data_IF_594733966474
#
_entry.id   IF_594733966474
#
_cell.length_a   1.000
_cell.length_b   1.000
_cell.length_c   1.000
_cell.angle_alpha   90.00
_cell.angle_beta   90.00
_cell.angle_gamma   90.00
#
_symmetry.space_group_name_H-M   'P 1'
#
loop_
_entity.id
_entity.type
_entity.pdbx_description
1 polymer ?
#
# COMPACT_ATOMS: atom_id res chain seq x y z
N UNK A 1 4.10 4.33 -9.47
CA UNK A 1 4.90 5.69 -9.26
C UNK A 1 6.03 5.55 -8.82
N UNK A 2 7.39 6.00 -8.67
CA UNK A 2 8.51 5.62 -8.92
C UNK A 2 9.48 6.92 -7.60
N UNK A 3 9.16 6.79 -6.50
CA UNK A 3 9.94 7.60 -5.62
C UNK A 3 11.21 7.60 -5.72
N UNK A 4 11.67 8.95 -5.15
CA UNK A 4 13.22 8.53 -4.82
C UNK A 4 13.28 9.77 -3.52
N UNK A 5 14.90 9.70 -3.45
CA UNK A 5 15.21 11.08 -2.49
C UNK A 5 14.27 12.41 -2.31
N UNK A 6 14.09 12.69 -3.29
CA UNK A 6 13.51 13.75 -4.26
C UNK A 6 12.18 14.13 -3.69
N UNK A 7 11.33 15.03 -2.43
CA UNK A 7 9.98 14.77 -1.90
C UNK A 7 9.48 15.88 -2.80
N UNK A 8 10.07 16.53 -3.76
CA UNK A 8 9.19 17.77 -4.23
C UNK A 8 9.17 17.00 -5.98
N UNK A 9 10.16 15.84 -6.37
CA UNK A 9 9.73 15.10 -7.55
C UNK A 9 8.97 14.04 -7.52
N UNK A 10 8.61 13.60 -6.38
CA UNK A 10 7.81 13.01 -5.95
C UNK A 10 6.37 13.23 -5.47
N UNK A 11 6.37 14.34 -4.92
CA UNK A 11 5.17 15.57 -5.41
C UNK A 11 4.32 15.25 -6.64
N UNK A 12 5.71 16.03 -7.75
CA UNK A 12 4.73 16.46 -8.93
C UNK A 12 4.38 15.16 -9.78
N UNK A 13 5.08 13.99 -9.56
CA UNK A 13 4.57 12.76 -9.69
C UNK A 13 3.20 12.12 -9.19
N UNK A 14 3.04 12.76 -8.07
CA UNK A 14 1.32 12.09 -7.43
C UNK A 14 0.50 13.05 -8.15
N UNK A 15 1.03 14.09 -7.78
CA UNK A 15 -0.19 15.22 -8.28
C UNK A 15 -0.57 15.15 -9.34
N UNK A 16 -0.06 14.39 -10.37
CA UNK A 16 -0.26 13.93 -11.93
C UNK A 16 -0.56 12.63 -12.05
N UNK A 17 -0.42 11.90 -10.70
CA UNK A 17 -1.47 10.53 -10.65
C UNK A 17 -2.66 11.07 -10.00
N UNK A 18 -2.91 11.97 -9.49
CA UNK A 18 -4.04 12.72 -9.00
C UNK A 18 -5.22 13.52 -10.04
N UNK A 19 -4.33 14.02 -10.84
CA UNK A 19 -4.90 14.50 -12.32
C UNK A 19 -5.80 13.57 -13.44
N UNK A 20 -4.65 12.40 -13.62
CA UNK A 20 -5.26 11.46 -14.53
C UNK A 20 -6.19 10.68 -13.30
N UNK A 21 -6.45 10.41 -12.23
CA UNK A 21 -7.22 9.18 -11.45
C UNK A 21 -8.48 10.08 -11.88
N UNK A 22 -8.98 11.69 -11.26
CA UNK A 22 -9.54 12.31 -11.83
C UNK A 22 -10.22 12.67 -12.95
N UNK A 23 -9.66 12.78 -14.30
CA UNK A 23 -10.16 11.85 -15.65
C UNK A 23 -10.90 11.00 -15.67
N UNK A 24 -9.98 10.18 -15.11
CA UNK A 24 -10.34 8.96 -15.74
C UNK A 24 -12.21 8.60 -14.68
N UNK A 25 -12.47 9.45 -13.78
CA UNK A 25 -13.68 9.33 -13.23
C UNK A 25 -13.24 8.61 -12.13
N UNK A 26 -12.47 8.19 -11.19
CA UNK A 26 -11.98 7.24 -10.27
C UNK A 26 -12.83 7.73 -8.64
N UNK A 27 -13.28 7.24 -7.83
CA UNK A 27 -14.08 7.81 -6.60
C UNK A 27 -12.78 7.49 -5.52
N UNK A 28 -11.72 7.01 -6.09
CA UNK A 28 -10.93 7.44 -4.90
C UNK A 28 -9.11 6.59 -5.90
N UNK A 29 -7.77 7.53 -5.34
CA UNK A 29 -6.61 7.02 -5.90
C UNK A 29 -6.16 6.23 -4.90
N UNK A 30 -5.31 5.33 -5.10
CA UNK A 30 -4.60 4.80 -3.86
C UNK A 30 -2.78 4.68 -4.57
N UNK A 31 -2.16 5.22 -3.91
CA UNK A 31 -0.88 5.54 -3.99
C UNK A 31 0.48 4.16 -3.24
N UNK A 32 1.51 3.87 -3.20
CA UNK A 32 2.21 2.99 -2.74
C UNK A 32 2.52 3.43 -1.53
N UNK A 33 3.51 2.61 -0.89
CA UNK A 33 4.29 2.61 0.44
C UNK A 33 5.57 3.37 -0.07
N UNK A 34 5.87 4.54 0.86
CA UNK A 34 7.21 5.55 0.49
C UNK A 34 7.21 6.26 -0.42
N UNK A 35 5.39 6.69 -0.65
CA UNK A 35 5.58 7.40 -1.66
C UNK A 35 6.19 8.51 -1.78
N UNK A 36 6.20 9.85 -0.52
CA UNK A 36 7.14 10.92 -0.30
C UNK A 36 8.34 10.91 -0.12
N UNK A 37 9.02 9.64 -0.03
CA UNK A 37 10.47 9.40 -0.38
C UNK A 37 11.02 7.76 -0.19
N UNK A 38 11.95 7.60 -1.40
CA UNK A 38 12.48 6.44 -0.93
C UNK A 38 14.19 6.65 -0.84
N UNK A 39 14.55 6.01 0.14
CA UNK A 39 16.39 6.44 0.02
C UNK A 39 16.84 5.10 0.86
N UNK A 40 18.32 4.98 0.48
CA UNK A 40 19.05 4.00 0.90
C UNK A 40 19.53 4.10 2.62
N UNK A 41 19.77 5.59 2.50
CA UNK A 41 20.43 6.18 3.75
C UNK A 41 19.78 7.41 3.98
N UNK A 42 19.72 7.72 4.98
CA UNK A 42 19.60 9.38 5.75
C UNK A 42 18.09 9.53 5.26
N UNK A 43 17.17 8.60 5.88
CA UNK A 43 15.60 8.84 5.62
C UNK A 43 15.12 9.58 6.47
N UNK A 44 15.66 9.53 7.74
CA UNK A 44 15.30 10.40 8.78
C UNK A 44 15.34 11.62 8.41
N UNK A 45 16.52 11.94 8.11
CA UNK A 45 16.66 13.68 7.73
C UNK A 45 16.21 13.99 6.72
N UNK A 46 15.43 13.60 5.46
CA UNK A 46 14.12 13.94 5.15
C UNK A 46 12.77 13.61 5.91
N UNK A 47 12.25 12.80 6.83
CA UNK A 47 11.27 12.90 7.15
C UNK A 47 11.10 14.09 7.64
N UNK A 48 9.82 14.47 7.23
CA UNK A 48 8.98 16.01 8.41
C UNK A 48 7.86 15.48 9.05
N UNK A 49 7.16 16.10 9.81
CA UNK A 49 6.14 16.19 10.20
C UNK A 49 4.79 16.24 9.29
N UNK A 50 3.94 15.31 9.60
CA UNK A 50 2.66 16.28 8.20
C UNK A 50 2.63 17.19 8.01
N UNK A 51 2.28 18.07 9.13
CA UNK A 51 2.10 19.21 8.79
C UNK A 51 3.53 20.53 8.37
N UNK A 52 4.31 19.57 8.21
CA UNK A 52 5.87 20.37 7.50
C UNK A 52 6.31 19.65 6.24
N UNK A 53 5.13 18.41 5.68
CA UNK A 53 5.28 17.63 4.72
C UNK A 53 5.01 18.42 3.62
N UNK A 54 5.54 18.97 2.58
CA UNK A 54 5.47 19.55 1.35
C UNK A 54 5.02 18.36 0.26
N UNK A 55 4.86 17.53 0.37
CA UNK A 55 4.57 16.23 -0.16
C UNK A 55 3.15 15.79 0.60
N UNK A 56 2.97 15.81 1.82
CA UNK A 56 1.45 15.79 2.38
C UNK A 56 0.52 16.85 1.87
N UNK A 57 0.99 18.40 2.56
CA UNK A 57 0.26 19.17 2.27
C UNK A 57 0.24 19.46 0.77
N UNK A 58 0.70 19.09 -0.59
CA UNK A 58 0.57 18.89 -2.19
C UNK A 58 -1.02 18.00 -2.13
N UNK A 59 -0.75 16.92 -1.44
CA UNK A 59 -1.35 15.72 -1.44
C UNK A 59 -3.10 15.96 -0.95
N UNK A 60 -2.85 16.77 0.16
CA UNK A 60 -4.31 17.70 0.92
C UNK A 60 -5.06 18.70 -0.26
N UNK A 61 -3.89 19.22 -0.61
CA UNK A 61 -4.40 20.26 -1.97
C UNK A 61 -5.62 19.68 -2.94
N UNK A 62 -4.62 18.67 -3.77
CA UNK A 62 -4.61 18.01 -4.59
C UNK A 62 -6.27 17.08 -4.52
N UNK A 63 -6.32 16.40 -3.32
CA UNK A 63 -7.28 15.56 -3.03
C UNK A 63 -8.86 16.87 -2.94
N UNK A 64 -8.50 17.78 -2.40
CA UNK A 64 -9.59 19.10 -2.34
C UNK A 64 -9.67 19.60 -3.59
N UNK A 65 -8.85 19.99 -4.47
CA UNK A 65 -8.90 20.57 -6.00
C UNK A 65 -9.73 19.53 -6.41
N UNK A 66 -9.53 18.17 -6.32
CA UNK A 66 -10.36 17.17 -7.46
C UNK A 66 -11.49 16.00 -6.73
N UNK A 67 -11.59 16.47 -5.70
CA UNK A 67 -12.53 15.92 -5.01
C UNK A 67 -12.24 14.51 -4.82
N UNK A 68 -10.83 14.44 -4.51
CA UNK A 68 -10.69 12.49 -4.87
C UNK A 68 -9.68 12.50 -3.22
N UNK A 69 -10.29 11.22 -2.71
CA UNK A 69 -9.97 11.13 -2.05
C UNK A 69 -8.53 10.04 -2.09
N UNK A 70 -8.05 10.42 -1.60
CA UNK A 70 -6.15 9.37 -1.22
C UNK A 70 -6.09 8.62 -0.73
N UNK A 71 -5.46 7.27 -0.36
CA UNK A 71 -4.76 6.47 0.16
C UNK A 71 -3.47 6.82 -0.39
N UNK A 72 -2.07 7.11 0.60
CA UNK A 72 -0.63 7.12 0.34
C UNK A 72 0.32 6.82 1.57
N UNK A 73 1.24 5.67 1.18
CA UNK A 73 2.00 5.44 1.81
C UNK A 73 3.26 6.64 2.56
N UNK A 74 3.58 7.06 3.40
CA UNK A 74 4.19 8.39 3.85
C UNK A 74 5.39 7.69 4.95
N UNK A 75 6.11 8.83 5.34
CA UNK A 75 6.76 8.76 6.77
C UNK A 75 6.46 9.89 7.46
N UNK A 76 6.70 9.43 8.85
CA UNK A 76 6.68 10.53 10.07
C UNK A 76 7.40 10.45 11.04
N UNK A 77 7.87 10.97 11.45
CA UNK A 77 9.11 11.41 12.74
C UNK A 77 8.67 10.04 13.83
N UNK A 78 9.53 9.71 14.57
CA UNK A 78 9.24 9.08 16.20
C UNK A 78 8.56 10.76 17.30
N UNK A 79 8.42 10.27 18.11
CA UNK A 79 8.12 11.39 19.05
C UNK A 79 9.27 11.62 19.63
N UNK A 80 10.54 10.42 20.07
CA UNK A 80 11.62 10.81 20.18
C UNK A 80 12.66 11.18 19.29
N UNK A 81 11.91 11.12 17.93
CA UNK A 81 13.15 11.74 16.66
C UNK A 81 14.24 10.92 15.97
N UNK A 82 14.33 9.75 16.96
CA UNK A 82 15.49 9.04 16.56
C UNK A 82 14.73 7.67 15.40
N UNK A 83 13.82 7.49 15.17
CA UNK A 83 13.38 6.64 14.07
C UNK A 83 11.48 7.41 13.08
N UNK A 84 11.51 6.99 12.23
CA UNK A 84 10.76 7.08 11.58
C UNK A 84 9.34 6.20 11.27
N UNK A 85 8.51 6.54 11.52
CA UNK A 85 7.01 5.75 11.23
C UNK A 85 6.69 5.80 9.67
N UNK A 86 6.56 4.37 9.22
CA UNK A 86 6.07 3.83 8.04
C UNK A 86 4.99 3.98 8.04
N UNK A 87 4.33 4.89 7.55
CA UNK A 87 2.51 5.09 7.97
C UNK A 87 1.47 5.31 6.32
N UNK A 88 0.32 4.35 6.56
CA UNK A 88 -0.65 4.61 5.46
C UNK A 88 -1.25 5.66 5.70
N UNK A 89 -1.80 6.69 4.97
CA UNK A 89 -2.29 7.54 5.51
C UNK A 89 -3.82 7.96 4.52
N UNK A 90 -4.89 8.21 5.04
CA UNK A 90 -6.31 8.55 4.53
C UNK A 90 -6.64 9.28 4.29
N UNK A 91 -6.54 10.34 2.46
CA UNK A 91 -7.15 12.06 2.97
C UNK A 91 -7.91 12.08 2.19
N UNK A 92 -9.13 12.94 2.53
CA UNK A 92 -10.51 12.58 2.17
C UNK A 92 -10.87 13.73 1.12
N UNK A 93 -11.84 13.52 1.10
CA UNK A 93 -12.16 14.55 -0.61
C UNK A 93 -12.06 16.17 -0.02
N UNK A 94 -12.10 16.15 1.33
CA UNK A 94 -11.57 17.73 1.32
C UNK A 94 -10.28 17.87 2.25
N UNK A 95 -9.74 17.31 2.08
CA UNK A 95 -8.06 17.29 2.10
C UNK A 95 -7.67 16.97 3.64
N UNK A 96 -8.43 16.29 4.48
CA UNK A 96 -8.24 16.30 5.50
C UNK A 96 -7.87 14.99 5.57
N UNK A 97 -6.76 14.23 6.69
CA UNK A 97 -6.40 13.31 7.35
C UNK A 97 -7.58 12.66 8.01
N UNK A 98 -8.29 11.71 7.65
CA UNK A 98 -8.96 10.61 8.57
C UNK A 98 -8.25 9.63 9.17
N UNK A 99 -7.98 8.94 8.56
CA UNK A 99 -7.14 7.36 8.88
C UNK A 99 -5.42 7.79 8.46
N UNK A 100 -4.95 6.80 9.81
CA UNK A 100 -3.65 6.26 9.58
C UNK A 100 -3.17 5.14 10.35
N UNK A 101 -2.76 4.55 9.84
CA UNK A 101 -1.95 3.12 9.97
C UNK A 101 -0.43 2.86 9.69
N UNK A 102 0.00 2.74 11.37
CA UNK A 102 1.31 2.26 11.29
C UNK A 102 1.99 0.82 10.55
N UNK A 103 2.57 0.48 10.04
CA UNK A 103 3.01 -0.58 9.50
C UNK A 103 3.64 -1.44 10.99
N UNK A 104 2.80 -2.91 11.00
CA UNK A 104 3.49 -3.42 11.88
C UNK A 104 4.36 -4.43 12.35
N UNK A 105 4.10 -4.67 10.66
CA UNK A 105 5.72 -6.43 10.50
C UNK A 105 6.69 -5.41 9.55
N UNK A 106 7.90 -4.95 10.60
CA UNK A 106 9.03 -4.51 9.94
C UNK A 106 9.78 -5.11 8.81
N UNK A 107 10.33 -5.41 7.53
CA UNK A 107 10.93 -6.02 6.72
C UNK A 107 12.28 -6.06 7.23
N UNK A 108 12.34 -6.94 8.31
CA UNK A 108 13.88 -7.31 8.66
C UNK A 108 14.18 -9.02 7.76
N UNK A 109 14.88 -9.12 6.89
CA UNK A 109 15.67 -9.91 6.18
C UNK A 109 17.30 -10.18 6.13
N UNK A 110 17.74 -11.37 6.60
CA UNK A 110 18.86 -11.65 6.67
C UNK A 110 19.36 -13.18 5.68
N UNK A 111 18.85 -12.88 4.44
CA UNK A 111 19.33 -14.04 4.33
C UNK A 111 20.92 -14.01 3.65
N UNK A 112 21.33 -15.44 3.75
CA UNK A 112 22.78 -15.93 3.37
C UNK A 112 22.70 -16.04 2.05
N UNK A 113 23.68 -14.92 1.37
CA UNK A 113 23.52 -14.76 0.41
C UNK A 113 22.66 -14.06 -0.41
N UNK A 114 21.80 -13.55 0.00
CA UNK A 114 20.68 -12.76 -0.22
C UNK A 114 20.63 -11.12 0.20
N UNK A 115 19.61 -10.41 0.19
CA UNK A 115 19.42 -9.21 0.50
C UNK A 115 19.29 -9.29 1.49
N UNK A 116 20.34 -8.61 3.13
CA UNK A 116 19.91 -8.22 3.86
C UNK A 116 19.48 -6.70 4.12
N UNK A 117 18.22 -6.49 4.91
CA UNK A 117 17.13 -5.46 5.04
C UNK A 117 17.30 -5.43 6.46
N UNK A 118 16.94 -4.48 7.40
CA UNK A 118 16.79 -4.56 8.51
C UNK A 118 15.97 -3.03 8.48
N UNK A 119 14.85 -3.27 8.00
CA UNK A 119 14.02 -1.74 8.56
C UNK A 119 13.78 -1.47 10.05
N UNK A 120 13.77 -2.07 10.72
CA UNK A 120 13.47 -1.77 12.39
C UNK A 120 14.84 -0.95 13.13
N UNK A 121 15.66 -1.55 12.26
CA UNK A 121 17.12 -0.21 12.75
C UNK A 121 16.48 1.27 12.48
N UNK A 122 16.09 1.64 11.70
CA UNK A 122 15.50 3.31 11.25
C UNK A 122 13.73 3.47 11.17
N UNK A 123 13.26 2.60 11.55
CA UNK A 123 11.64 2.43 11.45
C UNK A 123 11.54 1.71 13.24
N UNK A 124 10.25 2.54 13.05
CA UNK A 124 9.73 1.85 14.27
C UNK A 124 8.23 1.63 14.49
N UNK A 125 8.36 0.31 14.92
CA UNK A 125 6.90 -0.88 14.72
C UNK A 125 5.44 -0.06 15.14
N UNK A 126 4.68 -0.26 14.07
CA UNK A 126 3.08 -0.22 14.97
C UNK A 126 2.43 -0.85 16.12
N UNK A 127 1.72 -0.92 16.67
CA UNK A 127 1.24 -1.60 17.62
C UNK A 127 -0.19 -1.20 17.50
N UNK A 128 -1.34 -1.28 16.20
CA UNK A 128 -2.40 -0.87 16.51
C UNK A 128 -2.81 -1.32 15.00
N UNK A 129 -3.92 -2.58 15.25
CA UNK A 129 -3.95 -2.99 13.72
C UNK A 129 -4.98 -1.78 12.61
N UNK A 130 -5.98 -1.20 13.62
CA UNK A 130 -6.66 0.15 13.53
C UNK A 130 -8.02 -0.69 13.06
N UNK A 131 -9.13 -0.30 13.32
CA UNK A 131 -10.72 -0.62 12.96
C UNK A 131 -10.89 -0.25 10.80
N UNK A 132 -11.73 -1.20 10.15
CA UNK A 132 -11.81 -0.60 9.03
C UNK A 132 -12.95 0.84 9.05
N UNK A 133 -12.84 1.68 8.36
CA UNK A 133 -13.61 2.57 7.56
C UNK A 133 -14.26 2.60 6.34
N UNK A 134 -15.24 3.46 6.59
CA UNK A 134 -16.55 3.81 5.82
C UNK A 134 -15.55 4.78 4.41
N UNK A 135 -15.76 4.11 2.92
CA UNK A 135 -15.26 4.95 1.96
C UNK A 135 -15.96 4.98 0.62
N UNK A 136 -15.87 5.68 -0.19
CA UNK A 136 -16.56 5.27 -1.31
C UNK A 136 -16.54 4.17 -2.44
N UNK A 137 -15.39 3.41 -2.09
CA UNK A 137 -15.16 2.19 -2.39
C UNK A 137 -15.43 1.05 -1.44
N UNK A 138 -16.10 1.61 -0.74
CA UNK A 138 -16.59 0.63 0.08
C UNK A 138 -15.84 0.41 1.45
N UNK A 139 -16.11 -0.56 2.46
CA UNK A 139 -15.09 -0.52 3.95
C UNK A 139 -13.79 -1.06 3.97
N UNK A 140 -12.87 0.21 4.21
CA UNK A 140 -11.34 -0.61 4.31
C UNK A 140 -10.63 -0.54 5.35
N UNK A 141 -9.54 -1.51 4.88
CA UNK A 141 -8.83 -2.65 6.01
C UNK A 141 -7.59 -1.38 5.26
N UNK A 142 -6.47 -1.31 6.62
CA UNK A 142 -4.88 -0.44 6.24
C UNK A 142 -4.06 -1.80 6.65
N UNK A 143 -3.42 -1.89 5.24
CA UNK A 143 -2.06 -2.84 5.78
C UNK A 143 -0.76 -2.15 5.37
N UNK A 144 0.34 -2.59 5.05
CA UNK A 144 1.13 -1.96 4.16
C UNK A 144 2.57 -2.99 4.15
N UNK A 145 2.53 -3.29 2.65
CA UNK A 145 3.73 -4.27 2.07
C UNK A 145 3.83 -5.48 3.14
N UNK A 146 5.37 -5.65 3.81
CA UNK A 146 5.58 -7.14 4.77
C UNK A 146 4.22 -7.54 5.41
N UNK A 147 3.41 -6.37 5.72
CA UNK A 147 2.18 -7.15 6.15
C UNK A 147 1.38 -8.41 5.99
N UNK A 148 1.29 -7.70 4.19
CA UNK A 148 0.91 -8.96 3.62
C UNK A 148 1.22 -10.60 3.96
N UNK A 149 2.46 -10.90 4.16
CA UNK A 149 3.61 -12.27 4.22
C UNK A 149 2.50 -13.10 5.98
N UNK A 150 1.46 -11.66 6.66
CA UNK A 150 1.24 -12.60 7.63
C UNK A 150 -0.54 -12.52 7.46
N UNK A 151 -0.97 -13.91 7.48
CA UNK A 151 -2.93 -13.67 7.12
C UNK A 151 -3.28 -13.29 8.08
N UNK A 152 -3.37 -13.35 9.96
CA UNK A 152 -3.54 -12.92 10.63
C UNK A 152 -4.40 -11.43 10.96
N UNK A 153 -4.08 -10.40 10.52
CA UNK A 153 -4.24 -9.03 10.40
C UNK A 153 -5.41 -8.44 9.61
N UNK A 154 -5.13 -9.42 8.17
CA UNK A 154 -6.03 -9.45 7.08
C UNK A 154 -7.35 -10.27 7.35
N UNK A 155 -7.27 -11.10 8.32
CA UNK A 155 -8.51 -11.74 8.50
C UNK A 155 -9.09 -11.19 9.68
N UNK A 156 -8.06 -10.67 9.94
CA UNK A 156 -8.68 -9.37 11.89
C UNK A 156 -9.37 -8.72 11.02
N UNK A 157 -9.09 -7.81 10.02
CA UNK A 157 -10.03 -6.96 9.05
C UNK A 157 -11.06 -7.62 8.65
N UNK A 158 -10.87 -8.26 8.16
CA UNK A 158 -12.21 -9.07 7.40
C UNK A 158 -13.49 -9.48 8.53
N UNK A 159 -13.07 -9.61 9.88
CA UNK A 159 -13.68 -10.35 10.84
C UNK A 159 -14.34 -8.89 11.38
N UNK A 160 -13.93 -7.85 11.22
CA UNK A 160 -14.33 -6.35 11.91
C UNK A 160 -15.23 -5.48 10.81
N UNK A 161 -15.24 -6.60 9.25
CA UNK A 161 -15.86 -5.95 8.63
C UNK A 161 -15.87 -5.39 7.31
N UNK A 162 -14.36 -5.27 6.95
CA UNK A 162 -13.44 -4.78 5.70
C UNK A 162 -13.69 -5.67 4.38
N UNK A 163 -14.51 -4.83 3.45
CA UNK A 163 -14.55 -5.16 2.28
C UNK A 163 -13.86 -5.00 1.31
N UNK A 164 -12.38 -3.81 1.50
CA UNK A 164 -11.84 -3.68 0.42
C UNK A 164 -10.23 -3.73 1.90
N UNK A 165 -9.29 -4.13 1.13
CA UNK A 165 -8.48 -4.37 2.33
C UNK A 165 -6.82 -3.41 1.54
N UNK A 166 -5.96 -2.99 1.97
CA UNK A 166 -5.11 -1.88 1.11
C UNK A 166 -3.39 -3.04 1.66
N UNK A 167 -2.72 -2.61 0.36
CA UNK A 167 -1.37 -3.36 0.63
C UNK A 167 -0.35 -2.41 0.07
N UNK A 168 -0.55 -1.09 0.12
CA UNK A 168 0.89 -0.55 -0.43
C UNK A 168 2.55 -0.94 0.03
N UNK A 169 3.08 -1.10 -1.13
CA UNK A 169 4.38 -1.42 -1.56
C UNK A 169 5.12 -1.17 -2.31
N UNK A 170 6.58 -1.13 -1.36
CA UNK A 170 7.65 -1.03 -2.12
C UNK A 170 8.60 -2.34 -2.43
N UNK A 171 7.82 -3.56 -2.77
CA UNK A 171 7.81 -4.81 -2.90
C UNK A 171 9.33 -5.09 -3.93
N UNK A 172 10.50 -5.78 -3.09
CA UNK A 172 11.80 -6.04 -3.98
C UNK A 172 11.59 -7.03 -4.94
N UNK A 173 12.35 -6.69 -5.96
CA UNK A 173 12.41 -7.40 -7.74
C UNK A 173 12.68 -9.01 -7.42
N UNK A 174 13.27 -9.28 -6.31
CA UNK A 174 13.91 -10.54 -5.87
C UNK A 174 12.50 -11.51 -5.81
N UNK A 175 11.77 -10.96 -4.83
CA UNK A 175 10.71 -11.87 -4.07
C UNK A 175 9.62 -11.69 -5.27
N UNK A 176 9.43 -10.57 -5.68
CA UNK A 176 8.12 -10.48 -6.75
C UNK A 176 8.82 -11.14 -8.21
N UNK A 177 10.31 -11.48 -8.78
CA UNK A 177 10.27 -12.60 -9.18
C UNK A 177 10.08 -13.96 -9.13
N UNK A 178 10.19 -14.62 -7.72
CA UNK A 178 9.58 -15.50 -7.06
C UNK A 178 8.05 -15.63 -7.09
N UNK A 179 7.20 -14.66 -7.58
CA UNK A 179 6.18 -14.86 -7.63
C UNK A 179 5.08 -14.64 -6.28
N UNK A 180 5.71 -14.01 -5.58
CA UNK A 180 5.36 -13.73 -3.74
C UNK A 180 4.22 -12.50 -3.72
N UNK A 181 4.47 -11.56 -4.77
CA UNK A 181 3.43 -10.59 -5.16
C UNK A 181 1.93 -11.22 -5.35
N UNK A 182 2.30 -11.73 -6.55
CA UNK A 182 0.75 -12.11 -6.77
C UNK A 182 -0.07 -13.18 -6.24
N UNK A 183 1.05 -14.01 -5.73
CA UNK A 183 0.33 -15.24 -5.06
C UNK A 183 -0.53 -14.89 -3.92
N UNK A 184 0.59 -14.21 -3.01
CA UNK A 184 0.12 -13.44 -1.70
C UNK A 184 -1.02 -12.62 -1.38
N UNK A 185 -1.01 -12.01 -2.83
CA UNK A 185 -2.24 -10.41 -3.07
C UNK A 185 -3.70 -11.57 -3.46
N UNK A 186 -3.28 -12.72 -4.33
CA UNK A 186 -4.35 -13.21 -4.60
C UNK A 186 -4.65 -14.35 -2.97
N UNK A 187 -4.16 -15.01 -3.05
CA UNK A 187 -4.47 -15.86 -1.84
C UNK A 187 -5.36 -14.59 -0.36
N UNK A 188 -4.79 -13.38 0.00
CA UNK A 188 -5.25 -12.38 0.65
C UNK A 188 -6.52 -12.28 0.43
N UNK A 189 -6.99 -12.33 -1.07
CA UNK A 189 -8.26 -11.58 -1.63
C UNK A 189 -9.05 -12.85 -1.35
N UNK A 190 -8.50 -14.40 -1.61
CA UNK A 190 -9.41 -15.53 -1.46
C UNK A 190 -9.82 -15.78 -0.02
N UNK A 191 -8.46 -15.81 0.76
CA UNK A 191 -9.38 -15.82 2.73
C UNK A 191 -9.77 -15.09 3.19
N UNK A 192 -9.57 -13.71 2.71
CA UNK A 192 -10.16 -12.49 3.22
C UNK A 192 -11.59 -12.44 2.89
N UNK A 193 -12.19 -12.96 1.69
CA UNK A 193 -13.52 -12.80 0.50
C UNK A 193 -13.49 -11.19 0.38
N UNK A 194 -12.57 -10.62 0.36
CA UNK A 194 -12.59 -9.16 0.07
C UNK A 194 -11.61 -8.91 -1.23
N UNK A 195 -11.95 -7.32 -2.15
CA UNK A 195 -10.86 -7.27 -2.37
C UNK A 195 -9.06 -6.59 -1.85
N UNK A 196 -8.69 -6.88 -2.88
CA UNK A 196 -7.11 -6.42 -2.20
C UNK A 196 -6.46 -5.33 -3.30
N UNK A 197 -6.39 -4.04 -3.03
CA UNK A 197 -5.79 -2.74 -3.83
C UNK A 197 -4.34 -3.34 -3.16
N UNK A 198 -3.32 -3.10 -4.39
CA UNK A 198 -2.08 -2.77 -4.00
C UNK A 198 -1.31 -2.50 -4.75
N UNK A 199 -1.02 -1.04 -4.40
CA UNK A 199 -0.74 -0.52 -5.11
C UNK A 199 1.07 -0.08 -4.64
N UNK A 200 1.94 -0.35 -5.54
CA UNK A 200 3.25 -0.31 -5.87
C UNK A 200 4.62 0.55 -6.60
N UNK A 201 5.41 0.87 -5.61
CA UNK A 201 6.31 1.20 -6.01
C UNK A 201 6.91 0.07 -7.84
N UNK A 202 8.04 0.66 -8.25
CA UNK A 202 8.11 0.19 -9.64
C UNK A 202 9.85 1.04 -9.75
N UNK A 203 10.76 0.01 -10.32
CA UNK A 203 12.00 0.60 -10.91
C UNK A 203 13.40 1.03 -10.06
N UNK A 204 14.00 1.70 -10.10
CA UNK A 204 15.22 1.75 -9.83
C UNK A 204 15.11 3.45 -9.07
N UNK A 205 15.18 3.45 -7.63
CA UNK A 205 14.89 4.64 -6.57
C UNK A 205 15.96 5.38 -6.46
N UNK A 206 17.64 4.77 -6.77
CA UNK A 206 18.63 5.40 -6.58
C UNK A 206 19.64 5.65 -7.52
N UNK A 207 20.78 6.23 -7.68
CA UNK A 207 21.19 6.34 -8.30
C UNK A 207 22.63 5.14 -8.67
N UNK A 208 22.75 4.53 -7.97
CA UNK A 208 23.76 3.62 -7.46
C UNK A 208 23.00 2.14 -8.12
N UNK A 209 21.77 2.07 -8.61
CA UNK A 209 20.75 0.91 -8.96
C UNK A 209 20.55 0.39 -7.84
N UNK A 210 21.18 0.40 -6.51
CA UNK A 210 20.84 -0.38 -5.41
C UNK A 210 19.12 -1.03 -4.79
N UNK A 211 18.11 0.09 -4.67
CA UNK A 211 17.06 -0.40 -4.52
C UNK A 211 16.34 0.34 -5.39
N UNK A 212 15.21 -1.12 -5.92
CA UNK A 212 14.75 -1.28 -6.99
C UNK A 212 13.18 -1.80 -6.08
N UNK A 213 12.49 -1.80 -7.05
CA UNK A 213 11.31 -2.10 -6.52
C UNK A 213 10.47 -2.75 -8.06
N UNK A 214 9.58 -3.75 -7.46
CA UNK A 214 9.00 -4.97 -8.75
C UNK A 214 7.71 -4.19 -9.09
N UNK A 215 6.71 -3.31 -8.86
CA UNK A 215 5.58 -2.64 -9.31
C UNK A 215 4.67 -3.48 -9.60
N UNK A 216 4.09 -4.18 -10.79
CA UNK A 216 3.04 -4.97 -11.11
C UNK A 216 2.13 -4.74 -9.98
N UNK A 217 1.30 -2.84 -9.89
CA UNK A 217 0.82 -2.49 -8.86
C UNK A 217 -1.19 -3.62 -9.53
N UNK A 218 -1.93 -4.18 -8.64
CA UNK A 218 -2.73 -4.80 -8.84
C UNK A 218 -3.85 -4.74 -7.63
N UNK A 219 -5.50 -4.84 -8.37
CA UNK A 219 -6.99 -4.99 -8.22
C UNK A 219 -6.92 -6.58 -7.97
N UNK A 220 -7.16 -7.19 -7.35
CA UNK A 220 -7.65 -8.68 -6.82
C UNK A 220 -8.66 -8.73 -6.36
N UNK A 221 -10.10 -8.84 -7.24
CA UNK A 221 -11.19 -9.48 -6.55
C UNK A 221 -11.26 -10.59 -5.48
N UNK A 222 -12.57 -10.37 -4.90
CA UNK A 222 -12.60 -11.94 -3.30
C UNK A 222 -12.74 -12.82 -4.45
N UNK A 223 -12.52 -13.55 -5.40
CA UNK A 223 -12.92 -14.85 -5.92
C UNK A 223 -11.32 -14.94 -5.82
N UNK A 224 -9.93 -14.12 -6.13
CA UNK A 224 -8.61 -14.10 -6.37
C UNK A 224 -8.27 -14.11 -8.00
N UNK A 225 -9.08 -13.12 -8.43
CA UNK A 225 -9.12 -13.38 -10.06
C UNK A 225 -8.56 -11.74 -9.89
N UNK A 226 -7.47 -11.15 -10.70
CA UNK A 226 -6.79 -10.08 -11.30
C UNK A 226 -7.83 -9.40 -11.95
N UNK A 227 -8.34 -8.07 -11.33
CA UNK A 227 -8.91 -7.19 -12.37
C UNK A 227 -8.19 -5.80 -12.78
N UNK A 228 -7.25 -5.58 -12.62
CA UNK A 228 -6.25 -5.11 -12.80
C UNK A 228 -4.84 -4.99 -12.58
N UNK A 229 -4.19 -4.50 -13.68
CA UNK A 229 -2.36 -4.89 -13.14
C UNK A 229 -1.72 -3.52 -13.80
N UNK A 230 -1.20 -2.87 -13.31
CA UNK A 230 -0.09 -2.15 -13.90
C UNK A 230 1.39 -2.90 -14.39
N UNK A 231 2.17 -2.00 -15.14
CA UNK A 231 3.59 -2.78 -15.53
C UNK A 231 4.61 -3.16 -14.19
N UNK A 232 5.56 -3.78 -14.29
CA UNK A 232 6.48 -3.85 -13.63
C UNK A 232 8.15 -4.06 -13.77
N UNK A 233 9.08 -3.69 -13.26
CA UNK A 233 10.69 -3.98 -13.35
C UNK A 233 11.03 -5.33 -13.81
N UNK A 234 10.79 -5.67 -14.87
CA UNK A 234 11.29 -7.67 -14.62
C UNK A 234 12.52 -7.26 -15.04
N UNK A 235 13.51 -6.00 -15.25
CA UNK A 235 14.83 -6.00 -16.17
C UNK A 235 14.79 -5.70 -17.19
N UNK A 236 15.64 -6.04 -18.06
CA UNK A 236 15.64 -6.04 -19.55
C UNK A 236 14.70 -6.38 -20.42
N UNK A 237 13.67 -5.88 -21.19
CA UNK A 237 11.99 -6.06 -21.22
C UNK A 237 10.87 -6.17 -20.31
N UNK A 238 10.89 -5.44 -19.51
CA UNK A 238 10.14 -5.68 -18.35
C UNK A 238 8.48 -4.13 -18.67
N UNK A 239 7.90 -4.52 -18.21
CA UNK A 239 6.86 -4.16 -19.19
C UNK A 239 6.57 -2.15 -18.43
N UNK A 240 7.41 -1.81 -17.85
CA UNK A 240 7.01 -0.50 -16.95
C UNK A 240 7.91 0.62 -17.45
N UNK A 241 7.40 1.41 -18.39
CA UNK A 241 7.38 2.59 -19.17
C UNK A 241 8.23 3.68 -18.82
N UNK A 242 8.63 3.62 -17.56
CA UNK A 242 9.47 4.84 -16.77
C UNK A 242 8.88 6.37 -16.28
N UNK A 243 7.47 6.17 -16.69
CA UNK A 243 6.33 6.96 -15.86
C UNK A 243 5.40 6.37 -15.23
N UNK A 244 4.83 7.24 -14.40
CA UNK A 244 3.86 6.94 -13.47
C UNK A 244 2.45 6.64 -14.09
N UNK A 245 1.75 5.63 -13.63
CA UNK A 245 0.50 4.91 -14.39
C UNK A 245 -0.51 4.73 -13.63
N UNK A 246 -1.75 4.71 -13.84
CA UNK A 246 -2.34 4.68 -13.04
C UNK A 246 -3.53 3.53 -14.23
N UNK A 247 -4.14 2.53 -13.11
CA UNK A 247 -5.27 1.61 -13.60
C UNK A 247 -6.59 1.60 -12.69
N UNK A 248 -7.40 1.52 -13.46
CA UNK A 248 -8.77 1.67 -12.76
C UNK A 248 -9.87 0.20 -12.82
N UNK A 249 -10.79 0.05 -12.02
CA UNK A 249 -11.74 -0.94 -11.66
C UNK A 249 -12.72 -0.32 -10.99
N UNK A 250 -13.70 -1.47 -11.18
CA UNK A 250 -14.63 -1.52 -10.30
C UNK A 250 -15.04 -2.52 -9.41
N UNK A 251 -15.49 -1.93 -8.16
CA UNK A 251 -15.37 -2.56 -7.02
C UNK A 251 -16.81 -2.85 -7.02
N UNK A 252 -17.11 -4.49 -6.87
CA UNK A 252 -18.84 -4.48 -6.90
C UNK A 252 -18.83 -5.49 -5.61
N UNK A 253 -19.55 -4.11 -4.63
CA UNK A 253 -19.55 -4.55 -2.90
C UNK A 253 -20.35 -5.54 -2.78
N UNK A 254 -21.86 -5.64 -4.45
CA UNK A 254 -22.65 -6.80 -4.03
C UNK A 254 -22.16 -8.00 -4.02
N UNK A 255 -21.17 -8.31 -4.87
CA UNK A 255 -20.09 -9.58 -5.23
C UNK A 255 -19.46 -9.85 -3.82
N UNK A 256 -19.05 -8.98 -3.22
CA UNK A 256 -18.13 -9.20 -1.74
C UNK A 256 -19.38 -10.11 -0.89
N UNK A 257 -20.40 -9.02 -1.23
CA UNK A 257 -21.55 -9.40 0.12
C UNK A 257 -22.39 -10.82 -0.17
N UNK A 258 -22.81 -11.60 -1.62
CA UNK A 258 -23.30 -12.39 -2.20
C UNK A 258 -22.17 -13.83 -1.83
N UNK A 259 -20.76 -13.49 -2.04
CA UNK A 259 -19.79 -14.34 -1.66
C UNK A 259 -19.67 -14.43 -0.75
N UNK A 260 -20.04 -13.86 0.15
CA UNK A 260 -19.92 -13.87 2.06
C UNK A 260 -21.16 -15.07 2.52
N UNK A 261 -22.16 -14.57 2.01
CA UNK A 261 -23.24 -15.81 1.84
C UNK A 261 -23.55 -16.67 1.70
N UNK A 262 -22.91 -16.71 0.08
CA UNK A 262 -23.03 -18.24 -0.31
C UNK A 262 -21.89 -19.31 -0.39
N UNK A 263 -20.91 -18.71 0.26
CA UNK A 263 -19.91 -19.17 1.10
C UNK A 263 -19.18 -19.03 1.88
N UNK A 264 -19.61 -19.28 3.09
CA UNK A 264 -19.25 -18.58 4.12
C UNK A 264 -18.33 -19.44 4.98
N UNK A 265 -16.62 -18.87 4.86
CA UNK A 265 -15.92 -19.54 5.60
C UNK A 265 -15.82 -19.66 7.04
N UNK A 266 -16.42 -20.39 7.52
CA UNK A 266 -16.58 -20.53 9.07
C UNK A 266 -15.32 -21.00 10.16
N UNK A 267 -14.95 -20.49 10.66
CA UNK A 267 -13.51 -21.01 11.35
C UNK A 267 -14.12 -21.88 12.59
N UNK A 268 -13.04 -22.95 12.80
CA UNK A 268 -13.61 -23.83 14.04
C UNK A 268 -12.58 -23.48 14.76
N UNK A 269 -13.12 -22.09 15.68
CA UNK A 269 -12.57 -21.92 16.85
C UNK A 269 -12.81 -23.26 17.89
N UNK A 270 -13.50 -24.18 18.30
CA UNK A 270 -14.04 -25.05 18.76
C UNK A 270 -13.11 -25.79 18.76
N UNK A 271 -12.19 -25.93 17.60
CA UNK A 271 -10.73 -27.00 17.44
C UNK A 271 -9.45 -26.26 17.39
N UNK A 272 -9.69 -24.63 17.39
CA UNK A 272 -8.15 -24.03 17.29
C UNK A 272 -8.71 -22.47 17.90
N UNK A 273 -7.47 -21.95 18.21
CA UNK A 273 -8.07 -20.23 18.99
C UNK A 273 -8.62 -19.61 17.95
N UNK A 274 -9.69 -18.21 18.27
CA UNK A 274 -9.34 -17.77 17.58
C UNK A 274 -8.56 -16.55 17.31
N UNK A 275 -7.64 -16.55 16.19
CA UNK A 275 -6.46 -15.41 15.88
C UNK A 275 -6.69 -14.15 15.57
N UNK A 276 -7.92 -13.59 16.61
CA UNK A 276 -8.11 -12.09 16.59
C UNK A 276 -9.29 -11.85 18.24
#
# INVERSE_FOLDING_TARGET
>A
MRSTASMAENLKQAQELCRKAHEAGAAALFLPEAADYLTTSGGLKLCKSVSDSEFVLGLQESAKQYSLPISVGIHEPTDDGQKVKNTLIWINAQGEIKQRYQKLHLFDMDVKDGPQMQESAGVERGIHLGDPFDSPVGKLGMQICFDLRFPEPGLALRSRGAEVILYPAAFTTPTGKAGHWEILIRARAIETQSYIIAAAQVGVHDKEGKRRSWGHSMIVDPWGRIVCELGGDEGEGGTWKGEGEIATAEIDLEFVRSMRKDSPLKRRTDVYAELV
#
